data_IF_325644379021
#
_entry.id   IF_325644379021
#
_cell.length_a   1.000
_cell.length_b   1.000
_cell.length_c   1.000
_cell.angle_alpha   90.00
_cell.angle_beta   90.00
_cell.angle_gamma   90.00
#
_symmetry.space_group_name_H-M   'P 1'
#
loop_
_entity.id
_entity.type
_entity.pdbx_description
1 polymer ?
#
# COMPACT_ATOMS: atom_id res chain seq x y z
N UNK A 1 -1.09 -8.59 -0.08
CA UNK A 1 -1.95 -9.02 1.02
C UNK A 1 -2.08 -9.26 2.30
N UNK A 2 -1.02 -9.09 3.03
CA UNK A 2 -0.42 -8.99 4.16
C UNK A 2 -1.28 -7.71 4.92
N UNK A 3 -1.65 -6.93 4.53
CA UNK A 3 -2.35 -5.77 5.43
C UNK A 3 -3.69 -6.01 5.53
N UNK A 4 -4.45 -7.23 4.69
CA UNK A 4 -6.17 -7.37 4.43
C UNK A 4 -5.95 -8.72 5.94
N UNK A 5 -4.91 -9.58 5.21
CA UNK A 5 -4.61 -10.76 6.40
C UNK A 5 -4.41 -10.60 7.62
N UNK A 6 -3.89 -9.27 8.37
CA UNK A 6 -3.24 -8.65 9.58
C UNK A 6 -4.60 -7.76 9.81
N UNK A 7 -5.41 -7.80 9.14
CA UNK A 7 -6.87 -7.14 10.07
C UNK A 7 -8.13 -7.80 9.79
N UNK A 8 -8.06 -9.40 9.50
CA UNK A 8 -8.93 -10.59 9.63
C UNK A 8 -7.85 -10.82 11.19
N UNK A 9 -7.09 -11.24 11.34
CA UNK A 9 -6.26 -11.85 12.28
C UNK A 9 -6.34 -10.56 13.94
N UNK A 10 -6.53 -9.50 13.21
CA UNK A 10 -6.64 -8.22 14.56
C UNK A 10 -8.98 -8.13 14.71
N UNK A 11 -9.14 -8.97 14.08
CA UNK A 11 -10.91 -9.17 14.05
C UNK A 11 -11.10 -7.30 13.63
N UNK A 12 -10.70 -6.69 12.54
CA UNK A 12 -11.03 -5.26 12.88
C UNK A 12 -11.61 -5.47 10.59
N UNK A 13 -12.37 -4.66 10.56
CA UNK A 13 -12.80 -3.63 9.62
C UNK A 13 -11.88 -2.87 8.95
N UNK A 14 -11.22 -2.65 7.72
CA UNK A 14 -9.96 -2.11 7.30
C UNK A 14 -10.57 -1.36 5.87
N UNK A 15 -10.92 0.05 6.60
CA UNK A 15 -11.41 1.13 5.08
C UNK A 15 -9.85 1.70 4.23
N UNK A 16 -9.47 1.39 2.96
CA UNK A 16 -8.39 1.76 1.81
C UNK A 16 -9.01 3.07 1.94
N UNK A 17 -8.80 4.36 2.55
CA UNK A 17 -8.68 5.76 2.10
C UNK A 17 -7.01 6.13 1.16
N UNK A 18 -6.58 5.26 0.92
CA UNK A 18 -5.18 5.89 0.08
C UNK A 18 -4.47 5.23 -0.39
N UNK A 19 -3.89 4.73 -1.79
CA UNK A 19 -2.81 3.93 -1.98
C UNK A 19 -1.55 5.22 -2.79
N UNK A 20 -0.64 4.92 -2.14
CA UNK A 20 0.68 6.21 -2.56
C UNK A 20 1.91 5.49 -2.78
N UNK A 21 2.55 6.24 -3.26
CA UNK A 21 4.26 4.96 -3.86
C UNK A 21 5.10 6.16 -3.60
N UNK A 22 6.66 5.93 -3.96
CA UNK A 22 7.60 6.65 -3.88
C UNK A 22 7.09 8.18 -4.87
N UNK A 23 7.65 9.09 -4.18
CA UNK A 23 7.15 10.74 -4.82
C UNK A 23 7.89 10.79 -6.87
N UNK A 24 7.60 11.81 -7.02
CA UNK A 24 7.63 12.17 -7.90
C UNK A 24 9.63 12.22 -8.52
N UNK A 25 9.94 12.64 -7.32
CA UNK A 25 11.43 13.03 -7.10
C UNK A 25 12.46 11.23 -7.53
N UNK A 26 11.59 10.19 -7.85
CA UNK A 26 11.79 8.23 -7.77
C UNK A 26 11.27 8.12 -8.65
N UNK A 27 11.25 8.34 -10.26
CA UNK A 27 10.52 7.95 -11.08
C UNK A 27 10.32 5.84 -11.09
N UNK A 28 9.24 5.63 -11.44
CA UNK A 28 8.52 4.34 -11.81
C UNK A 28 8.96 4.06 -12.82
N UNK A 29 10.07 3.38 -13.41
CA UNK A 29 9.90 2.89 -15.13
C UNK A 29 9.29 1.91 -15.37
N UNK A 30 8.04 1.98 -16.68
CA UNK A 30 6.76 0.88 -16.39
C UNK A 30 7.56 -0.11 -17.13
N UNK A 31 8.73 -0.33 -17.67
CA UNK A 31 9.10 -1.67 -18.27
C UNK A 31 10.45 -2.05 -17.20
N UNK A 32 10.72 -1.90 -16.12
CA UNK A 32 11.89 -1.75 -15.00
C UNK A 32 10.67 -2.28 -13.60
N UNK A 33 10.34 -3.05 -13.31
CA UNK A 33 9.50 -3.58 -12.29
C UNK A 33 10.05 -3.57 -11.09
N UNK A 34 11.04 -3.59 -10.73
CA UNK A 34 11.99 -2.82 -9.55
C UNK A 34 12.47 -2.07 -9.21
N UNK A 35 11.48 -1.08 -10.20
CA UNK A 35 11.78 0.73 -9.88
C UNK A 35 10.92 0.67 -8.82
N UNK A 36 9.50 -0.09 -8.35
CA UNK A 36 8.21 0.12 -7.55
C UNK A 36 8.78 -0.55 -6.40
N UNK A 37 9.95 -0.18 -5.58
CA UNK A 37 9.64 -0.67 -4.54
C UNK A 37 9.38 -0.35 -3.13
N UNK A 38 8.53 1.16 -3.16
CA UNK A 38 8.13 1.92 -1.85
C UNK A 38 6.32 0.98 -2.22
N UNK A 39 5.69 1.06 -1.09
CA UNK A 39 4.60 1.34 -1.00
C UNK A 39 3.66 1.26 0.32
N UNK A 40 2.84 2.81 0.07
CA UNK A 40 2.07 2.83 1.46
C UNK A 40 0.72 2.52 1.23
N UNK A 41 0.10 2.50 2.61
CA UNK A 41 -1.73 2.21 2.60
C UNK A 41 -2.05 3.57 3.55
N UNK A 42 -2.79 4.06 3.67
CA UNK A 42 -3.68 5.04 4.03
C UNK A 42 -4.74 4.07 4.79
N UNK A 43 -5.28 3.91 5.93
CA UNK A 43 -6.16 2.64 6.23
C UNK A 43 -6.79 3.73 7.06
N UNK A 44 -7.99 3.45 6.92
CA UNK A 44 -9.32 4.05 8.87
C UNK A 44 -9.68 2.17 9.10
N UNK A 45 -9.35 2.32 10.76
CA UNK A 45 -10.37 1.25 11.09
C UNK A 45 -11.98 1.59 11.55
N UNK A 46 -12.70 0.41 11.00
CA UNK A 46 -14.14 0.64 11.43
C UNK A 46 -14.51 -0.24 12.84
#
# INVERSE_FOLDING_TARGET
>A
QVAAEAALDAGRTLRVLERRAQAADHPVLLTVPETLYLKCLILEAL
#
